data_IF_798100249813
#
_entry.id   IF_798100249813
#
_cell.length_a   1.000
_cell.length_b   1.000
_cell.length_c   1.000
_cell.angle_alpha   90.00
_cell.angle_beta   90.00
_cell.angle_gamma   90.00
#
_symmetry.space_group_name_H-M   'P 1'
#
loop_
_entity.id
_entity.type
_entity.pdbx_description
1 polymer ?
#
# COMPACT_ATOMS: atom_id res chain seq x y z
N UNK A 1 2.61 32.03 -19.40
CA UNK A 1 3.31 33.04 -18.23
C UNK A 1 2.48 32.76 -17.06
N UNK A 2 2.29 31.56 -16.39
CA UNK A 2 2.56 31.75 -15.13
C UNK A 2 2.37 29.90 -14.59
N UNK A 3 3.31 29.46 -14.97
CA UNK A 3 3.21 28.06 -14.31
C UNK A 3 5.26 27.85 -13.59
N UNK A 4 5.20 28.42 -12.68
CA UNK A 4 6.48 28.22 -12.37
C UNK A 4 6.88 28.95 -10.66
N UNK A 5 5.91 27.78 -9.59
CA UNK A 5 6.10 28.17 -8.23
C UNK A 5 5.96 27.08 -7.48
N UNK A 6 6.04 25.84 -7.65
CA UNK A 6 6.10 24.99 -7.06
C UNK A 6 6.95 23.95 -7.78
N UNK A 7 8.24 23.78 -7.10
CA UNK A 7 9.19 23.26 -6.66
C UNK A 7 10.10 23.95 -5.97
N UNK A 8 10.32 23.50 -4.60
CA UNK A 8 11.62 23.72 -3.57
C UNK A 8 10.96 23.75 -2.64
N UNK A 9 10.38 22.67 -2.13
CA UNK A 9 10.19 22.04 -0.26
C UNK A 9 10.33 20.57 -0.45
N UNK A 10 11.41 19.58 -1.31
CA UNK A 10 11.29 18.58 -0.93
C UNK A 10 13.07 18.22 -0.92
N UNK A 11 14.00 18.40 -0.02
CA UNK A 11 15.24 18.07 -0.01
C UNK A 11 15.98 18.29 1.28
N UNK A 12 16.09 18.12 2.44
CA UNK A 12 17.18 17.79 3.55
C UNK A 12 17.05 17.40 4.33
N UNK A 13 16.85 15.59 4.35
CA UNK A 13 17.45 15.18 5.78
C UNK A 13 19.19 15.65 5.79
N UNK A 14 19.10 15.78 7.11
CA UNK A 14 20.46 16.48 8.04
C UNK A 14 20.47 16.34 9.45
N UNK A 15 20.40 15.06 9.95
CA UNK A 15 20.76 14.61 11.11
C UNK A 15 22.38 15.63 12.34
N UNK A 16 21.75 15.69 13.04
CA UNK A 16 22.85 16.52 14.18
C UNK A 16 22.69 17.90 14.69
N UNK A 17 21.56 17.46 15.54
CA UNK A 17 22.73 18.45 17.64
C UNK A 17 22.02 17.47 18.84
N UNK A 18 22.89 17.44 19.44
CA UNK A 18 22.59 16.82 20.81
C UNK A 18 22.40 17.89 21.32
N UNK A 19 22.09 17.64 22.49
CA UNK A 19 22.06 18.00 24.03
C UNK A 19 22.42 19.69 24.97
N UNK A 20 20.99 19.84 25.00
CA UNK A 20 21.55 20.94 26.36
C UNK A 20 20.33 21.48 26.65
N UNK A 21 18.84 20.78 27.86
CA UNK A 21 18.71 21.96 28.67
C UNK A 21 17.28 21.36 29.34
N UNK A 22 17.68 20.91 30.67
CA UNK A 22 17.31 21.58 31.85
C UNK A 22 16.11 21.15 32.35
N UNK A 23 15.74 20.41 32.85
CA UNK A 23 15.52 20.38 34.24
C UNK A 23 14.07 21.55 34.54
N UNK A 24 13.11 21.63 34.51
CA UNK A 24 11.67 21.58 35.30
C UNK A 24 10.42 21.18 35.55
N UNK A 25 10.70 20.12 36.39
CA UNK A 25 9.88 19.39 36.66
C UNK A 25 10.26 19.04 38.20
N UNK A 26 9.63 20.37 38.80
CA UNK A 26 9.13 20.58 40.33
C UNK A 26 8.11 21.74 40.16
N UNK A 27 7.02 21.35 40.60
CA UNK A 27 6.11 22.44 41.43
C UNK A 27 4.78 22.41 40.62
N UNK A 28 3.62 21.21 40.68
CA UNK A 28 2.50 21.22 40.52
C UNK A 28 1.96 19.84 41.80
N UNK A 29 1.70 20.29 42.68
CA UNK A 29 0.54 19.00 43.33
C UNK A 29 0.04 20.06 45.03
N UNK A 30 -0.23 21.34 45.05
CA UNK A 30 -1.00 22.20 45.81
C UNK A 30 -2.47 22.42 44.79
N UNK A 31 -3.36 21.42 44.89
CA UNK A 31 -4.69 21.70 44.80
C UNK A 31 -5.26 21.84 46.07
N UNK A 32 -5.49 23.30 45.93
CA UNK A 32 -6.51 23.73 47.24
C UNK A 32 -8.35 23.62 46.62
N UNK A 33 -9.53 23.40 47.21
CA UNK A 33 -10.44 23.19 46.73
C UNK A 33 -11.00 24.62 46.86
N UNK A 34 -11.01 25.84 45.70
CA UNK A 34 -12.06 26.88 45.53
C UNK A 34 -13.57 26.53 46.62
N UNK A 35 -13.74 26.39 47.65
CA UNK A 35 -14.96 26.48 48.17
C UNK A 35 -15.29 28.03 47.74
N UNK A 36 -16.55 28.18 46.75
CA UNK A 36 -17.20 29.08 46.69
C UNK A 36 -18.14 29.58 48.08
N UNK A 37 -18.00 30.02 48.93
CA UNK A 37 -19.22 30.48 50.45
C UNK A 37 -18.22 31.29 50.90
N UNK A 38 -18.87 32.99 51.09
CA UNK A 38 -18.77 33.58 51.58
C UNK A 38 -17.88 35.11 51.37
N UNK A 39 -18.09 35.94 50.48
CA UNK A 39 -18.14 37.80 50.23
C UNK A 39 -19.20 37.90 50.84
N UNK A 40 -19.49 37.96 51.94
CA UNK A 40 -20.30 38.96 52.35
C UNK A 40 -19.46 39.98 53.13
N UNK A 41 -19.47 41.30 52.80
CA UNK A 41 -18.88 42.54 53.33
C UNK A 41 -18.80 42.63 54.71
N UNK A 42 -17.91 42.77 55.31
CA UNK A 42 -18.00 42.80 56.88
C UNK A 42 -19.54 43.84 57.37
N UNK A 43 -20.25 43.28 58.73
CA UNK A 43 -21.10 44.35 58.72
C UNK A 43 -20.69 45.52 59.00
N UNK A 44 -21.22 46.61 58.70
CA UNK A 44 -21.19 48.09 58.67
C UNK A 44 -20.53 48.55 60.21
N UNK A 45 -19.58 48.89 59.80
CA UNK A 45 -19.44 49.23 62.00
C UNK A 45 -19.75 50.76 62.07
N UNK A 46 -20.84 51.23 62.97
CA UNK A 46 -21.41 52.48 63.68
C UNK A 46 -20.14 53.18 63.86
N UNK A 47 -20.37 54.35 63.26
CA UNK A 47 -18.96 55.51 63.37
C UNK A 47 -19.14 55.74 64.90
N UNK A 48 -17.73 55.47 65.45
CA UNK A 48 -17.50 56.28 66.91
C UNK A 48 -18.04 57.02 67.44
N UNK A 49 -18.96 57.18 68.58
CA UNK A 49 -20.02 58.51 69.29
C UNK A 49 -19.01 59.61 69.45
N UNK A 50 -19.24 60.75 68.81
CA UNK A 50 -18.64 62.18 69.14
C UNK A 50 -18.16 62.26 70.75
N UNK A 51 -16.81 62.20 70.66
CA UNK A 51 -16.27 62.42 72.15
C UNK A 51 -16.74 63.60 72.78
N UNK A 52 -17.40 63.42 73.32
CA UNK A 52 -17.75 65.12 74.49
C UNK A 52 -16.95 64.78 75.18
N UNK A 53 -15.43 65.35 75.02
CA UNK A 53 -14.35 65.94 76.19
C UNK A 53 -14.62 67.23 76.37
N UNK A 54 -15.87 67.96 77.28
CA UNK A 54 -15.93 68.76 77.79
C UNK A 54 -16.21 68.72 79.34
N UNK A 55 -15.00 68.40 80.30
CA UNK A 55 -15.64 68.26 81.75
C UNK A 55 -15.05 69.44 81.73
N UNK A 56 -16.56 70.12 82.17
CA UNK A 56 -16.52 71.45 83.05
C UNK A 56 -16.03 71.05 84.15
N UNK A 57 -14.87 71.39 84.36
CA UNK A 57 -13.99 71.82 86.22
C UNK A 57 -14.57 72.48 86.56
N UNK A 58 -15.92 72.95 87.38
CA UNK A 58 -16.35 74.12 88.14
C UNK A 58 -15.59 73.65 89.33
N UNK A 59 -14.41 73.91 89.02
CA UNK A 59 -13.38 74.86 90.29
C UNK A 59 -12.84 76.28 89.93
N UNK A 60 -13.08 76.80 90.38
CA UNK A 60 -12.43 77.95 90.76
C UNK A 60 -13.75 79.41 90.83
N UNK A 61 -14.35 79.08 92.11
CA UNK A 61 -15.39 80.44 92.53
C UNK A 61 -14.45 80.08 94.24
N UNK A 62 -13.48 80.98 94.30
CA UNK A 62 -13.08 80.86 95.63
C UNK A 62 -14.00 82.13 97.03
N UNK A 63 -13.74 81.22 97.55
CA UNK A 63 -14.81 82.56 99.22
C UNK A 63 -14.19 83.51 99.23
N UNK A 64 -14.59 84.38 98.48
CA UNK A 64 -14.11 85.74 99.43
C UNK A 64 -14.51 85.80 100.95
N UNK A 65 -13.46 85.62 101.75
CA UNK A 65 -13.34 85.89 103.04
C UNK A 65 -13.01 87.51 103.34
N UNK A 66 -14.65 88.50 103.60
CA UNK A 66 -14.56 89.66 103.46
C UNK A 66 -15.32 89.01 105.25
N UNK A 67 -14.37 89.59 106.25
CA UNK A 67 -14.47 89.91 107.75
C UNK A 67 -13.23 91.07 108.01
N UNK A 68 -13.91 92.79 107.63
CA UNK A 68 -13.10 93.42 108.69
C UNK A 68 -14.43 94.28 109.26
N UNK A 69 -14.68 93.24 110.83
CA UNK A 69 -15.51 94.56 111.44
C UNK A 69 -14.20 95.07 112.35
N UNK A 70 -13.54 96.33 111.31
CA UNK A 70 -12.56 96.91 112.35
C UNK A 70 -13.73 98.11 112.38
N UNK A 71 -14.25 98.38 113.85
CA UNK A 71 -14.37 99.63 114.29
C UNK A 71 -14.43 100.95 114.21
N UNK A 72 -15.80 101.39 114.47
CA UNK A 72 -15.71 102.65 115.21
C UNK A 72 -17.33 103.58 114.41
N UNK A 73 -18.16 103.62 114.62
CA UNK A 73 -18.94 104.99 114.94
C UNK A 73 -18.54 106.02 114.89
N UNK A 74 -18.74 107.07 114.15
CA UNK A 74 -17.84 108.23 113.48
C UNK A 74 -17.60 108.90 112.27
N UNK A 75 -18.82 109.23 111.84
CA UNK A 75 -18.94 110.03 110.45
C UNK A 75 -19.65 110.14 109.49
N UNK A 76 -21.07 110.02 109.88
CA UNK A 76 -22.15 109.36 108.87
C UNK A 76 -22.32 109.99 107.82
N UNK A 77 -21.66 111.73 107.13
CA UNK A 77 -21.83 112.50 105.91
C UNK A 77 -20.35 112.10 105.46
N UNK A 78 -19.61 111.55 105.98
CA UNK A 78 -17.86 110.92 105.05
C UNK A 78 -18.13 109.84 104.56
N UNK A 79 -18.67 108.94 105.08
CA UNK A 79 -18.97 107.72 104.94
C UNK A 79 -20.01 107.29 103.78
N UNK A 80 -20.55 108.32 103.86
CA UNK A 80 -21.45 107.67 102.12
C UNK A 80 -20.72 108.27 100.92
N UNK A 81 -20.33 109.46 100.50
CA UNK A 81 -19.12 109.69 99.65
C UNK A 81 -17.78 108.84 99.84
N UNK A 82 -17.84 107.73 100.39
CA UNK A 82 -16.26 107.00 100.62
C UNK A 82 -16.82 105.49 100.48
N UNK A 83 -18.05 105.32 100.24
CA UNK A 83 -19.02 104.28 100.03
C UNK A 83 -19.53 104.30 98.50
N UNK A 84 -20.01 105.89 98.00
CA UNK A 84 -20.26 105.37 96.84
C UNK A 84 -18.81 105.47 95.90
N UNK A 85 -17.95 106.32 96.30
CA UNK A 85 -16.76 106.10 95.52
C UNK A 85 -16.02 104.69 95.36
N UNK A 86 -16.14 103.96 96.46
CA UNK A 86 -15.47 102.17 96.73
C UNK A 86 -16.68 101.89 95.66
N UNK A 87 -18.35 102.42 95.74
CA UNK A 87 -19.18 101.16 94.80
C UNK A 87 -18.77 101.43 93.19
N UNK A 88 -18.60 103.20 93.11
CA UNK A 88 -18.08 103.58 91.99
C UNK A 88 -16.54 102.93 90.84
N UNK A 89 -15.86 102.43 92.21
CA UNK A 89 -14.46 102.14 91.52
C UNK A 89 -14.55 100.30 91.17
N UNK A 90 -15.78 100.10 92.14
CA UNK A 90 -16.19 98.88 91.79
C UNK A 90 -16.47 98.32 90.73
N UNK A 91 -17.69 98.95 90.47
CA UNK A 91 -18.48 99.14 89.38
C UNK A 91 -17.31 99.15 87.77
N UNK A 92 -16.58 100.46 87.54
CA UNK A 92 -15.85 100.20 86.73
C UNK A 92 -14.41 99.00 86.66
N UNK A 93 -14.70 98.44 87.84
CA UNK A 93 -13.94 97.26 88.02
C UNK A 93 -14.47 96.26 87.21
N UNK A 94 -15.64 96.30 87.68
CA UNK A 94 -16.65 95.25 86.68
C UNK A 94 -16.68 95.06 85.27
N UNK A 95 -16.56 96.65 85.02
CA UNK A 95 -17.15 96.91 83.42
C UNK A 95 -15.78 96.48 82.73
N UNK A 96 -14.13 96.65 83.30
CA UNK A 96 -13.59 96.50 83.02
C UNK A 96 -13.10 94.61 82.75
N UNK A 97 -13.06 94.26 84.00
CA UNK A 97 -13.64 92.47 83.70
C UNK A 97 -14.39 91.92 82.54
N UNK A 98 -15.89 93.01 82.48
CA UNK A 98 -16.94 92.52 81.40
C UNK A 98 -16.15 92.52 80.47
N UNK A 99 -15.40 94.08 79.67
CA UNK A 99 -14.56 94.32 78.82
C UNK A 99 -13.76 93.47 78.37
N UNK A 100 -12.23 92.93 78.84
CA UNK A 100 -11.77 91.74 79.21
C UNK A 100 -12.28 89.97 78.42
N UNK A 101 -13.21 90.08 79.58
CA UNK A 101 -14.07 88.86 79.09
C UNK A 101 -14.49 88.70 77.45
N UNK A 102 -15.63 89.95 77.14
CA UNK A 102 -15.66 89.97 75.94
C UNK A 102 -14.51 89.98 74.80
N UNK A 103 -13.79 90.60 75.15
CA UNK A 103 -12.13 90.41 74.24
C UNK A 103 -11.89 89.12 74.10
N UNK A 104 -11.69 88.16 75.39
CA UNK A 104 -11.42 87.19 75.34
C UNK A 104 -12.07 86.05 74.29
N UNK A 105 -13.87 86.23 74.55
CA UNK A 105 -14.10 85.57 73.90
C UNK A 105 -14.76 86.04 72.69
N UNK A 106 -14.44 86.83 71.70
CA UNK A 106 -14.07 87.48 70.52
C UNK A 106 -13.08 87.02 70.31
N UNK A 107 -12.49 86.59 70.46
CA UNK A 107 -10.71 86.27 70.25
C UNK A 107 -11.12 85.14 69.89
N UNK A 108 -11.87 84.25 71.10
CA UNK A 108 -12.10 82.76 71.04
C UNK A 108 -12.34 82.34 69.88
N UNK A 109 -13.77 82.79 69.59
CA UNK A 109 -14.65 83.19 68.56
C UNK A 109 -13.68 83.05 67.09
N UNK A 110 -13.18 84.33 67.00
CA UNK A 110 -12.15 84.14 66.03
C UNK A 110 -11.26 83.01 65.61
N UNK A 111 -10.66 82.15 66.91
CA UNK A 111 -10.37 81.11 66.44
C UNK A 111 -11.21 80.41 65.77
N UNK A 112 -12.28 79.78 66.58
CA UNK A 112 -12.84 79.10 66.02
C UNK A 112 -13.41 79.30 64.55
N UNK A 113 -13.82 80.29 64.28
CA UNK A 113 -13.92 80.63 62.74
C UNK A 113 -13.15 80.75 61.62
N UNK A 114 -11.99 80.22 62.48
CA UNK A 114 -11.05 79.71 61.64
C UNK A 114 -10.86 78.34 61.54
N UNK A 115 -10.84 77.41 62.29
CA UNK A 115 -10.55 75.93 62.96
C UNK A 115 -11.96 75.19 61.59
N UNK A 116 -12.99 76.01 61.70
CA UNK A 116 -14.13 75.79 60.86
C UNK A 116 -13.39 75.82 59.04
N UNK A 117 -13.46 77.09 58.77
CA UNK A 117 -12.52 77.61 57.26
C UNK A 117 -12.02 76.15 57.19
N UNK A 118 -10.68 75.95 58.12
CA UNK A 118 -9.99 74.69 57.66
C UNK A 118 -10.47 73.63 57.59
N UNK A 119 -11.15 73.30 58.24
CA UNK A 119 -12.29 71.52 58.59
C UNK A 119 -12.82 72.06 56.76
N UNK A 120 -13.60 72.56 56.79
CA UNK A 120 -14.46 72.56 55.86
C UNK A 120 -13.23 72.62 54.13
N UNK A 121 -12.11 73.40 54.40
CA UNK A 121 -11.46 73.12 53.08
C UNK A 121 -11.03 71.76 52.98
N UNK A 122 -10.39 70.80 54.07
CA UNK A 122 -9.77 69.39 54.47
C UNK A 122 -10.67 68.40 53.94
N UNK A 123 -12.22 69.10 54.14
CA UNK A 123 -13.24 68.35 54.07
C UNK A 123 -13.21 68.01 52.47
N UNK A 124 -13.49 69.42 51.92
CA UNK A 124 -13.86 69.56 50.27
C UNK A 124 -12.55 69.17 49.52
N UNK A 125 -11.37 68.78 50.31
CA UNK A 125 -9.88 68.60 49.28
C UNK A 125 -9.96 66.72 49.54
N UNK A 126 -10.66 66.31 50.59
CA UNK A 126 -10.93 64.75 51.04
C UNK A 126 -12.11 64.22 50.03
N UNK A 127 -12.77 65.07 49.87
CA UNK A 127 -13.71 64.90 49.02
C UNK A 127 -13.71 64.96 47.67
N UNK A 128 -12.68 65.41 47.19
CA UNK A 128 -12.19 65.37 45.58
C UNK A 128 -11.20 64.41 45.34
N UNK A 129 -10.56 63.68 46.72
CA UNK A 129 -9.32 62.58 46.21
C UNK A 129 -10.05 61.65 46.33
N UNK A 130 -11.28 61.22 47.25
CA UNK A 130 -12.13 60.19 47.17
C UNK A 130 -12.94 59.98 46.05
N UNK A 131 -13.05 61.52 45.10
CA UNK A 131 -14.25 61.09 43.59
C UNK A 131 -13.11 60.56 42.66
N UNK A 132 -11.59 61.11 43.14
CA UNK A 132 -10.30 60.76 41.93
C UNK A 132 -10.18 59.12 42.32
N UNK A 133 -10.37 58.14 43.32
CA UNK A 133 -9.99 56.94 43.69
C UNK A 133 -11.06 56.18 42.96
N UNK A 134 -12.77 57.05 43.49
CA UNK A 134 -13.92 56.38 42.76
C UNK A 134 -13.79 56.02 41.34
N UNK A 135 -13.12 56.95 40.65
CA UNK A 135 -12.84 56.77 38.89
C UNK A 135 -12.00 56.11 38.52
N UNK A 136 -10.82 55.95 39.50
CA UNK A 136 -9.65 55.00 39.28
C UNK A 136 -10.63 53.70 39.52
N UNK A 137 -11.47 53.41 40.55
CA UNK A 137 -11.71 51.69 40.70
C UNK A 137 -12.30 51.76 40.06
N UNK A 138 -13.56 52.52 38.89
CA UNK A 138 -14.30 52.44 37.92
C UNK A 138 -13.74 52.14 36.64
N UNK A 139 -12.46 52.22 36.69
CA UNK A 139 -11.49 52.12 35.18
C UNK A 139 -11.08 50.75 35.33
N UNK A 140 -10.32 50.57 36.54
CA UNK A 140 -9.62 49.23 37.02
C UNK A 140 -10.88 47.95 36.61
N UNK A 141 -12.04 48.49 37.12
CA UNK A 141 -13.29 47.28 37.15
C UNK A 141 -13.50 47.04 35.46
N UNK A 142 -13.18 48.29 34.80
CA UNK A 142 -13.74 48.33 33.82
C UNK A 142 -12.93 46.98 32.47
N UNK A 143 -11.32 47.88 33.09
CA UNK A 143 -10.49 46.64 32.56
C UNK A 143 -10.23 45.49 32.94
N UNK A 144 -10.73 45.64 34.36
CA UNK A 144 -11.26 43.74 34.63
C UNK A 144 -11.61 42.97 33.68
N UNK A 145 -12.89 43.63 33.34
CA UNK A 145 -14.61 42.97 32.72
C UNK A 145 -13.65 42.53 31.54
N UNK A 146 -12.95 43.48 30.88
CA UNK A 146 -12.63 43.35 29.38
C UNK A 146 -11.37 42.17 29.72
N UNK A 147 -10.46 42.65 30.47
CA UNK A 147 -9.23 41.30 30.49
C UNK A 147 -10.51 39.88 30.76
N UNK A 148 -10.92 39.68 31.23
CA UNK A 148 -12.26 38.70 32.00
C UNK A 148 -12.66 38.19 30.36
N UNK A 149 -12.69 38.73 29.37
CA UNK A 149 -13.69 38.83 28.32
C UNK A 149 -13.19 38.24 27.38
N UNK A 150 -11.59 38.71 27.42
CA UNK A 150 -10.53 38.38 26.59
C UNK A 150 -10.38 37.28 26.73
N UNK A 151 -9.63 36.80 28.18
CA UNK A 151 -9.65 34.90 28.49
C UNK A 151 -10.23 34.34 27.83
N UNK A 152 -11.62 34.77 27.66
CA UNK A 152 -13.00 33.73 27.60
C UNK A 152 -12.86 33.44 26.61
N UNK A 153 -12.36 34.10 25.41
CA UNK A 153 -12.14 34.42 23.89
C UNK A 153 -11.21 33.25 23.70
N UNK A 154 -9.58 33.46 24.49
CA UNK A 154 -8.80 32.62 24.32
C UNK A 154 -9.12 31.17 25.17
N UNK A 155 -10.01 30.75 25.50
CA UNK A 155 -10.50 29.70 26.23
C UNK A 155 -11.08 28.71 24.92
N UNK A 156 -11.70 29.47 24.16
CA UNK A 156 -12.52 28.58 22.73
C UNK A 156 -11.75 28.79 22.17
N UNK A 157 -10.73 29.61 21.87
CA UNK A 157 -9.60 29.16 20.87
C UNK A 157 -8.24 27.89 21.52
N UNK A 158 -8.45 27.69 22.37
CA UNK A 158 -7.35 27.03 22.99
C UNK A 158 -8.19 25.70 22.77
N UNK A 159 -9.60 25.34 23.06
CA UNK A 159 -10.42 24.23 23.11
C UNK A 159 -10.32 23.88 21.37
N UNK A 160 -10.54 24.73 20.46
CA UNK A 160 -10.63 24.27 18.98
C UNK A 160 -9.23 24.08 18.45
N UNK A 161 -8.41 24.54 19.23
CA UNK A 161 -6.49 24.26 19.07
C UNK A 161 -6.20 22.75 19.36
N UNK A 162 -6.95 22.36 20.30
CA UNK A 162 -7.12 20.92 20.83
C UNK A 162 -8.36 19.89 19.98
N UNK A 163 -8.85 20.31 19.44
CA UNK A 163 -9.96 19.55 18.67
C UNK A 163 -9.04 19.21 17.08
N UNK A 164 -8.35 20.21 16.69
CA UNK A 164 -7.50 20.40 15.04
C UNK A 164 -6.36 19.74 16.06
N UNK A 165 -5.71 19.42 16.78
CA UNK A 165 -4.68 18.68 17.42
C UNK A 165 -5.34 16.98 17.55
N UNK A 166 -6.13 16.92 17.65
CA UNK A 166 -6.87 15.43 18.01
C UNK A 166 -6.89 15.12 16.50
N UNK A 167 -7.54 15.68 15.04
CA UNK A 167 -7.91 15.82 13.81
C UNK A 167 -6.85 15.10 13.05
N UNK A 168 -5.71 16.23 13.47
CA UNK A 168 -4.59 15.80 12.95
C UNK A 168 -3.85 14.69 13.25
N UNK A 169 -4.04 14.22 14.72
CA UNK A 169 -3.30 12.85 15.06
C UNK A 169 -3.95 11.46 14.12
N UNK A 170 -5.01 11.97 13.98
CA UNK A 170 -6.50 10.73 13.21
C UNK A 170 -5.49 10.83 11.80
N UNK A 171 -5.69 12.27 10.58
CA UNK A 171 -5.61 11.88 10.10
C UNK A 171 -3.92 11.77 9.43
N UNK A 172 -3.47 11.59 10.71
CA UNK A 172 -1.44 11.12 10.31
C UNK A 172 -1.82 9.73 10.50
N UNK A 173 -2.36 9.25 11.88
CA UNK A 173 -2.77 7.49 11.46
C UNK A 173 -3.04 7.04 9.88
N UNK A 174 -4.36 7.89 9.57
CA UNK A 174 -4.86 7.42 8.46
C UNK A 174 -3.92 6.99 7.18
N UNK A 175 -3.18 7.95 7.13
CA UNK A 175 -2.14 8.10 6.09
C UNK A 175 -1.36 7.07 6.35
N UNK A 176 -0.73 6.73 7.09
CA UNK A 176 0.34 5.46 7.36
C UNK A 176 -0.34 4.19 7.69
N UNK A 177 -1.55 3.93 7.70
CA UNK A 177 -2.45 3.19 7.10
C UNK A 177 -2.40 3.20 5.52
N UNK A 178 -3.07 3.95 5.12
CA UNK A 178 -3.24 4.44 3.73
C UNK A 178 -1.69 3.55 2.67
N UNK A 179 -0.38 4.49 2.89
CA UNK A 179 0.76 3.79 2.93
C UNK A 179 1.06 2.07 3.22
N UNK A 180 0.57 1.69 4.56
CA UNK A 180 0.54 -0.22 4.34
C UNK A 180 0.02 -0.25 3.79
N UNK A 181 -1.39 0.10 3.09
CA UNK A 181 -2.49 -1.05 2.49
C UNK A 181 -1.67 -0.69 0.91
N UNK A 182 -0.87 0.67 0.22
CA UNK A 182 -0.69 0.69 -0.97
C UNK A 182 0.63 -0.46 -1.12
N UNK A 183 2.14 -0.11 -0.21
CA UNK A 183 2.49 -1.17 0.03
C UNK A 183 2.39 -2.76 -0.06
N UNK A 184 1.36 -2.97 0.19
CA UNK A 184 0.90 -4.41 0.40
C UNK A 184 0.39 -4.90 -0.96
N UNK A 185 -0.65 -3.83 -1.58
CA UNK A 185 -1.06 -4.12 -2.96
C UNK A 185 0.09 -3.94 -3.96
N UNK A 186 0.96 -3.11 -3.83
CA UNK A 186 2.40 -3.60 -4.97
C UNK A 186 3.06 -4.74 -4.58
N UNK A 187 3.09 -5.44 -3.39
CA UNK A 187 3.89 -6.72 -3.37
C UNK A 187 2.96 -7.68 -3.85
N UNK A 188 1.02 -7.59 -3.73
CA UNK A 188 0.33 -9.00 -3.95
C UNK A 188 0.38 -8.74 -6.11
N UNK A 189 0.48 -7.05 -6.61
CA UNK A 189 0.60 -6.91 -7.89
C UNK A 189 1.94 -7.97 -8.56
N UNK A 190 3.35 -7.66 -7.58
CA UNK A 190 4.30 -8.33 -7.82
C UNK A 190 4.53 -9.75 -8.12
N UNK A 191 3.62 -10.15 -7.56
CA UNK A 191 3.39 -11.87 -6.46
C UNK A 191 2.72 -12.28 -8.18
N UNK A 192 1.43 -11.43 -8.76
CA UNK A 192 1.20 -11.82 -9.87
C UNK A 192 1.65 -11.51 -11.24
N UNK A 193 2.18 -10.55 -11.26
CA UNK A 193 3.59 -10.26 -12.35
C UNK A 193 3.95 -11.37 -12.30
N UNK A 194 4.64 -12.20 -11.44
CA UNK A 194 5.45 -13.36 -11.32
C UNK A 194 5.47 -14.44 -11.60
N UNK A 195 4.07 -14.63 -11.24
CA UNK A 195 2.61 -16.15 -11.60
C UNK A 195 2.83 -15.91 -12.98
N UNK A 196 2.07 -15.25 -13.31
CA UNK A 196 2.09 -15.27 -15.24
C UNK A 196 3.07 -15.18 -16.01
N UNK A 197 4.34 -14.76 -15.14
CA UNK A 197 5.54 -14.84 -15.72
C UNK A 197 5.74 -16.62 -16.15
N UNK A 198 6.13 -16.89 -14.53
CA UNK A 198 5.77 -18.75 -14.88
C UNK A 198 5.10 -19.21 -15.71
N UNK A 199 3.72 -19.28 -15.85
CA UNK A 199 2.24 -19.87 -15.93
C UNK A 199 2.72 -19.92 -17.59
N UNK A 200 3.16 -18.74 -18.28
CA UNK A 200 3.43 -18.29 -19.51
C UNK A 200 4.89 -19.16 -19.66
N UNK A 201 6.02 -19.38 -19.57
CA UNK A 201 6.70 -20.32 -19.42
C UNK A 201 6.19 -21.55 -19.72
N UNK A 202 5.30 -22.06 -18.61
CA UNK A 202 5.10 -23.29 -18.43
C UNK A 202 4.33 -23.76 -19.51
N UNK A 203 3.40 -22.59 -20.25
CA UNK A 203 2.49 -22.94 -21.76
C UNK A 203 3.48 -23.20 -22.54
N UNK A 204 4.68 -21.93 -22.68
CA UNK A 204 5.46 -22.50 -23.91
C UNK A 204 6.10 -23.81 -23.77
N UNK A 205 6.29 -24.69 -22.60
CA UNK A 205 6.74 -25.89 -22.54
C UNK A 205 6.10 -26.87 -22.67
N UNK A 206 5.05 -26.59 -22.38
CA UNK A 206 3.77 -27.22 -22.94
C UNK A 206 2.96 -27.61 -24.88
N UNK A 207 3.64 -26.50 -25.23
CA UNK A 207 3.04 -26.12 -26.23
C UNK A 207 3.88 -26.96 -27.37
N UNK A 208 5.70 -26.53 -27.09
CA UNK A 208 6.78 -27.63 -27.70
C UNK A 208 6.34 -28.78 -27.23
N UNK A 209 5.71 -29.56 -26.01
CA UNK A 209 5.44 -30.87 -26.21
C UNK A 209 4.50 -31.41 -27.05
N UNK A 210 3.08 -30.56 -27.27
CA UNK A 210 2.04 -31.27 -28.06
C UNK A 210 2.49 -31.45 -29.32
N UNK A 211 3.81 -30.16 -30.19
CA UNK A 211 4.15 -30.24 -31.18
C UNK A 211 4.58 -31.65 -31.54
N UNK A 212 5.49 -31.84 -30.78
CA UNK A 212 6.15 -33.03 -30.70
C UNK A 212 5.38 -33.94 -30.36
N UNK A 213 4.53 -34.59 -29.39
CA UNK A 213 3.51 -35.81 -29.74
C UNK A 213 2.67 -35.92 -31.35
N UNK A 214 2.56 -34.30 -31.79
CA UNK A 214 1.74 -34.37 -33.01
C UNK A 214 2.59 -34.91 -33.84
N UNK A 215 3.98 -34.57 -33.93
CA UNK A 215 5.25 -35.25 -35.19
C UNK A 215 5.39 -36.83 -34.58
N UNK A 216 5.42 -37.18 -33.66
CA UNK A 216 5.72 -38.51 -33.32
C UNK A 216 4.18 -39.65 -33.38
N UNK A 217 3.47 -38.81 -33.40
CA UNK A 217 1.55 -39.49 -33.61
C UNK A 217 1.77 -39.52 -35.38
N UNK A 218 1.94 -38.44 -35.99
CA UNK A 218 1.90 -38.43 -37.54
C UNK A 218 3.09 -39.39 -37.97
N UNK A 219 4.36 -39.53 -37.44
CA UNK A 219 5.27 -40.66 -37.79
C UNK A 219 4.75 -41.95 -37.79
N UNK A 220 4.37 -41.78 -36.25
CA UNK A 220 3.52 -43.71 -35.69
C UNK A 220 2.58 -43.96 -37.00
N UNK A 221 1.28 -43.06 -37.73
CA UNK A 221 0.49 -43.63 -38.67
C UNK A 221 1.25 -43.86 -39.77
N UNK A 222 2.39 -42.73 -40.32
CA UNK A 222 3.04 -42.91 -41.32
C UNK A 222 3.83 -44.41 -41.58
N UNK A 223 4.05 -44.98 -40.43
CA UNK A 223 5.05 -46.43 -39.97
C UNK A 223 3.69 -47.60 -40.04
N UNK A 224 2.40 -47.26 -39.80
CA UNK A 224 1.44 -48.33 -39.51
C UNK A 224 1.39 -48.22 -41.36
N UNK A 225 0.80 -47.67 -41.87
CA UNK A 225 0.05 -47.56 -43.26
C UNK A 225 1.66 -48.15 -44.11
N UNK A 226 2.66 -47.99 -43.88
CA UNK A 226 3.66 -48.32 -44.31
C UNK A 226 3.79 -49.77 -43.90
N UNK A 227 3.87 -50.33 -42.79
CA UNK A 227 3.74 -52.18 -42.55
C UNK A 227 2.52 -52.48 -42.71
N UNK A 228 0.91 -51.87 -43.31
CA UNK A 228 0.18 -52.19 -44.43
C UNK A 228 0.48 -52.44 -45.36
N UNK A 229 0.94 -51.55 -45.93
CA UNK A 229 1.32 -51.58 -47.63
C UNK A 229 2.53 -53.09 -47.25
N UNK A 230 3.18 -53.11 -46.69
CA UNK A 230 4.16 -53.93 -46.97
C UNK A 230 3.76 -55.45 -46.46
N UNK A 231 2.96 -55.83 -45.90
CA UNK A 231 1.41 -56.91 -45.67
C UNK A 231 0.79 -57.16 -46.58
N UNK A 232 0.15 -56.16 -47.33
CA UNK A 232 -0.42 -56.73 -49.03
C UNK A 232 0.52 -57.62 -49.69
N UNK A 233 1.84 -56.47 -49.96
CA UNK A 233 3.24 -56.92 -50.71
C UNK A 233 3.55 -58.54 -50.64
N UNK A 234 3.69 -58.78 -49.08
CA UNK A 234 4.20 -59.87 -48.76
C UNK A 234 2.64 -61.08 -48.76
N UNK A 235 1.64 -60.88 -48.85
CA UNK A 235 0.80 -61.71 -49.16
C UNK A 235 0.11 -62.09 -50.89
N UNK A 236 0.67 -60.95 -51.41
CA UNK A 236 1.11 -60.92 -52.97
C UNK A 236 1.76 -61.59 -53.19
N UNK A 237 3.13 -61.67 -52.72
CA UNK A 237 4.08 -62.19 -53.03
C UNK A 237 3.71 -63.71 -52.57
N UNK A 238 2.90 -64.18 -51.36
CA UNK A 238 2.76 -65.67 -51.13
C UNK A 238 2.40 -66.42 -51.90
N UNK A 239 0.79 -65.74 -52.85
CA UNK A 239 -0.06 -65.89 -53.71
C UNK A 239 0.74 -66.09 -54.87
N UNK A 240 1.47 -65.37 -55.17
CA UNK A 240 2.35 -64.89 -56.33
C UNK A 240 3.34 -66.65 -56.66
N UNK A 241 4.04 -66.95 -55.19
CA UNK A 241 4.68 -67.84 -55.39
C UNK A 241 3.82 -69.16 -55.07
N UNK A 242 3.16 -69.33 -55.05
CA UNK A 242 1.46 -70.48 -54.52
C UNK A 242 1.47 -70.87 -55.92
N UNK A 243 1.20 -69.52 -56.44
CA UNK A 243 0.82 -70.07 -58.44
C UNK A 243 1.99 -70.38 -59.35
N UNK A 244 3.79 -70.03 -59.08
CA UNK A 244 4.52 -70.53 -59.09
C UNK A 244 4.84 -72.17 -59.05
N UNK A 245 4.45 -72.51 -57.51
CA UNK A 245 4.76 -73.61 -57.27
C UNK A 245 3.51 -74.69 -58.21
N UNK A 246 2.12 -74.30 -58.26
CA UNK A 246 1.43 -74.98 -58.68
C UNK A 246 1.70 -75.38 -59.99
N UNK A 247 1.89 -73.85 -61.23
CA UNK A 247 2.92 -74.27 -62.24
C UNK A 247 3.77 -74.87 -62.23
N UNK A 248 5.12 -75.04 -61.65
CA UNK A 248 6.28 -76.02 -61.27
C UNK A 248 5.54 -78.17 -61.07
N UNK A 249 4.31 -77.89 -60.27
CA UNK A 249 3.80 -79.12 -60.07
C UNK A 249 2.89 -80.01 -61.16
N UNK A 250 2.24 -78.89 -61.76
CA UNK A 250 1.83 -79.10 -63.27
C UNK A 250 2.88 -79.47 -64.38
N UNK A 251 3.67 -78.93 -64.77
CA UNK A 251 5.05 -78.76 -65.25
C UNK A 251 5.87 -80.39 -64.99
N UNK A 252 5.42 -80.27 -64.14
CA UNK A 252 6.37 -81.73 -63.32
C UNK A 252 5.93 -82.76 -63.38
N UNK A 253 4.38 -82.74 -63.46
CA UNK A 253 3.21 -83.86 -64.13
C UNK A 253 3.63 -84.27 -65.85
N UNK A 254 3.27 -82.88 -66.40
CA UNK A 254 3.50 -83.42 -68.10
C UNK A 254 4.70 -83.68 -68.01
N UNK A 255 5.78 -83.39 -67.42
CA UNK A 255 7.30 -83.65 -67.58
C UNK A 255 7.08 -85.67 -67.46
N UNK A 256 6.66 -86.13 -66.38
CA UNK A 256 6.26 -86.78 -66.11
C UNK A 256 5.66 -88.38 -66.67
N UNK A 257 4.49 -87.37 -67.60
CA UNK A 257 3.83 -88.04 -68.91
C UNK A 257 4.32 -88.38 -70.21
N UNK A 258 5.20 -87.15 -70.23
CA UNK A 258 6.17 -87.62 -71.44
C UNK A 258 7.22 -88.42 -71.40
N UNK A 259 7.77 -88.13 -69.96
CA UNK A 259 8.55 -89.35 -69.86
C UNK A 259 8.79 -90.75 -70.26
N UNK A 260 6.98 -90.74 -69.37
CA UNK A 260 6.24 -92.41 -69.91
C UNK A 260 6.17 -92.92 -71.66
N UNK A 261 5.48 -91.61 -71.89
CA UNK A 261 5.27 -91.99 -72.86
C UNK A 261 6.58 -92.01 -74.11
N UNK A 262 7.50 -91.21 -73.62
CA UNK A 262 9.09 -91.88 -73.96
C UNK A 262 9.17 -93.47 -74.00
N UNK A 263 9.24 -93.75 -72.93
CA UNK A 263 9.10 -95.05 -72.22
C UNK A 263 8.41 -95.80 -73.24
N UNK A 264 7.76 -95.68 -73.06
CA UNK A 264 6.60 -96.52 -74.16
C UNK A 264 7.17 -97.19 -75.52
N UNK A 265 7.42 -95.58 -76.00
CA UNK A 265 7.50 -95.53 -77.36
C UNK A 265 9.27 -95.92 -77.89
N UNK A 266 9.71 -96.12 -76.46
CA UNK A 266 11.07 -96.77 -76.61
C UNK A 266 10.95 -98.54 -76.50
N UNK A 267 9.95 -98.77 -75.95
CA UNK A 267 9.46 -100.19 -75.97
C UNK A 267 8.85 -100.51 -77.13
N UNK A 268 7.99 -99.69 -77.78
CA UNK A 268 7.30 -100.32 -78.87
C UNK A 268 8.43 -100.14 -80.28
N UNK A 269 9.33 -99.38 -80.00
CA UNK A 269 10.72 -98.69 -80.88
C UNK A 269 11.38 -100.74 -81.02
N UNK A 270 11.68 -100.96 -79.44
CA UNK A 270 12.34 -102.27 -79.09
C UNK A 270 11.89 -103.13 -80.24
N UNK A 271 10.25 -103.30 -79.62
CA UNK A 271 9.48 -104.37 -80.43
C UNK A 271 9.21 -104.54 -82.04
N UNK A 272 9.63 -103.21 -82.52
CA UNK A 272 9.43 -103.09 -84.16
C UNK A 272 11.10 -103.90 -84.40
N UNK A 273 12.02 -103.66 -83.48
CA UNK A 273 13.60 -104.01 -83.74
C UNK A 273 13.32 -105.15 -84.16
N UNK A 274 12.83 -106.12 -82.48
CA UNK A 274 12.78 -107.46 -82.55
C UNK A 274 11.94 -108.00 -84.11
N UNK A 275 10.68 -107.64 -83.87
CA UNK A 275 9.61 -107.79 -84.87
C UNK A 275 10.79 -107.54 -86.52
N UNK A 276 11.15 -106.47 -86.40
CA UNK A 276 12.11 -106.70 -87.86
C UNK A 276 13.07 -107.60 -87.91
N UNK A 277 13.98 -108.03 -86.92
CA UNK A 277 15.26 -108.88 -86.82
C UNK A 277 14.19 -110.67 -87.28
N UNK A 278 13.35 -110.98 -86.75
CA UNK A 278 12.71 -111.56 -86.84
C UNK A 278 12.20 -111.94 -88.75
N UNK A 279 11.59 -110.52 -88.91
CA UNK A 279 11.14 -110.50 -90.36
C UNK A 279 12.70 -111.28 -91.16
N UNK A 280 13.75 -110.47 -90.96
CA UNK A 280 15.18 -110.55 -91.28
C UNK A 280 15.17 -111.82 -91.25
N UNK A 281 15.15 -112.14 -90.14
CA UNK A 281 15.54 -114.05 -89.88
C UNK A 281 14.63 -115.25 -90.66
N UNK A 282 13.36 -114.67 -90.58
CA UNK A 282 12.31 -115.11 -91.65
C UNK A 282 12.89 -115.07 -93.22
N UNK A 283 13.32 -113.69 -93.64
CA UNK A 283 13.99 -113.74 -95.08
C UNK A 283 15.23 -114.39 -95.12
N UNK A 284 16.00 -114.81 -94.17
CA UNK A 284 16.97 -115.39 -94.33
C UNK A 284 16.65 -117.42 -94.09
N UNK A 285 15.55 -117.42 -93.60
CA UNK A 285 15.36 -118.99 -93.43
C UNK A 285 14.69 -119.42 -94.78
N UNK A 286 14.27 -118.61 -95.06
CA UNK A 286 13.19 -118.82 -96.13
C UNK A 286 13.76 -119.00 -98.09
N UNK A 287 15.03 -117.78 -97.68
CA UNK A 287 16.01 -118.05 -98.96
C UNK A 287 17.04 -119.07 -98.70
N UNK A 288 16.31 -120.83 -98.92
CA UNK A 288 17.51 -121.57 -99.23
C UNK A 288 17.19 -121.68 -100.81
N UNK A 289 18.44 -120.78 -101.41
CA UNK A 289 19.27 -121.22 -102.81
C UNK A 289 20.09 -119.73 -102.59
N UNK A 290 20.86 -120.59 -102.74
CA UNK A 290 22.22 -119.58 -102.68
C UNK A 290 22.13 -119.45 -104.79
N UNK A 291 23.06 -118.95 -105.36
CA UNK A 291 23.23 -117.88 -106.56
C UNK A 291 22.38 -117.13 -107.54
N UNK A 292 22.39 -115.91 -106.61
CA UNK A 292 21.78 -115.18 -108.05
C UNK A 292 20.87 -113.76 -107.29
N UNK A 293 22.08 -113.26 -106.93
CA UNK A 293 21.90 -111.33 -106.33
C UNK A 293 23.51 -110.64 -106.44
N UNK A 294 24.07 -110.85 -107.53
CA UNK A 294 25.00 -110.21 -108.03
C UNK A 294 24.80 -109.27 -109.25
N UNK A 295 24.09 -108.71 -108.82
CA UNK A 295 23.58 -107.60 -109.34
C UNK A 295 22.74 -106.54 -108.89
N UNK A 296 23.07 -105.77 -107.89
CA UNK A 296 22.53 -104.63 -107.40
C UNK A 296 23.79 -103.54 -106.81
N UNK A 297 25.03 -104.18 -106.90
CA UNK A 297 25.73 -102.87 -106.87
C UNK A 297 25.92 -102.37 -108.04
N UNK A 298 25.56 -100.88 -107.92
CA UNK A 298 25.85 -99.91 -108.95
C UNK A 298 24.38 -99.47 -109.25
N UNK A 299 24.60 -97.80 -109.15
CA UNK A 299 23.50 -97.03 -109.78
C UNK A 299 22.98 -96.11 -108.69
N UNK A 300 23.23 -94.99 -108.22
CA UNK A 300 23.72 -94.09 -108.86
C UNK A 300 23.36 -92.74 -107.73
N UNK A 301 24.61 -91.51 -108.36
CA UNK A 301 24.82 -91.02 -107.41
C UNK A 301 23.61 -90.00 -107.25
N UNK A 302 23.84 -89.07 -105.96
CA UNK A 302 23.84 -87.36 -106.24
C UNK A 302 24.29 -86.88 -105.13
N UNK A 303 25.43 -85.72 -104.80
CA UNK A 303 26.53 -85.21 -103.75
C UNK A 303 25.97 -84.25 -103.19
N UNK A 304 26.08 -83.37 -102.22
CA UNK A 304 25.68 -81.91 -101.46
C UNK A 304 24.54 -81.87 -100.47
N UNK A 305 24.39 -81.85 -99.68
CA UNK A 305 25.31 -80.88 -98.66
C UNK A 305 26.24 -80.76 -97.39
N UNK A 306 26.97 -81.08 -97.17
CA UNK A 306 26.98 -80.89 -95.57
C UNK A 306 27.52 -79.41 -95.39
N UNK A 307 26.39 -78.73 -94.73
CA UNK A 307 26.34 -77.58 -94.29
C UNK A 307 27.26 -77.66 -93.07
N UNK A 308 28.69 -77.57 -92.90
CA UNK A 308 29.66 -77.72 -91.91
C UNK A 308 28.85 -75.97 -90.74
N UNK A 309 28.12 -76.39 -89.80
CA UNK A 309 28.08 -75.10 -88.75
C UNK A 309 29.39 -74.64 -88.40
N UNK A 310 29.73 -73.60 -89.08
CA UNK A 310 30.84 -72.26 -88.88
C UNK A 310 30.26 -71.52 -87.64
N UNK A 311 30.81 -71.42 -86.85
CA UNK A 311 30.30 -70.59 -85.44
C UNK A 311 30.13 -71.43 -83.88
N UNK A 312 31.25 -71.14 -82.88
CA UNK A 312 30.95 -71.49 -81.76
C UNK A 312 29.52 -70.84 -81.26
N UNK A 313 29.27 -72.08 -80.49
CA UNK A 313 27.41 -71.88 -79.69
C UNK A 313 27.51 -70.45 -78.92
N UNK A 314 28.64 -70.15 -78.76
CA UNK A 314 28.61 -69.06 -77.84
C UNK A 314 28.35 -67.53 -78.13
N UNK A 315 28.79 -67.09 -79.57
CA UNK A 315 28.64 -65.77 -79.96
C UNK A 315 26.97 -65.54 -80.39
N UNK A 316 25.90 -66.05 -79.37
CA UNK A 316 24.56 -66.05 -79.91
C UNK A 316 23.82 -65.26 -78.18
N UNK A 317 24.89 -65.19 -77.65
CA UNK A 317 24.17 -64.99 -75.90
C UNK A 317 24.15 -63.22 -76.17
N UNK A 318 25.14 -62.25 -77.09
CA UNK A 318 24.76 -60.86 -76.60
C UNK A 318 23.96 -59.97 -77.92
N UNK A 319 23.14 -60.88 -78.67
CA UNK A 319 22.73 -60.03 -79.93
C UNK A 319 21.71 -58.84 -79.97
N UNK A 320 21.62 -58.05 -79.84
CA UNK A 320 21.13 -56.60 -79.40
C UNK A 320 20.20 -56.31 -80.64
N UNK A 321 18.89 -56.30 -80.22
CA UNK A 321 17.59 -56.28 -80.59
C UNK A 321 17.67 -54.97 -82.32
N UNK A 322 17.29 -55.59 -83.49
CA UNK A 322 17.01 -54.66 -84.43
C UNK A 322 15.61 -54.59 -85.11
N UNK A 323 15.33 -53.44 -85.86
CA UNK A 323 14.25 -53.87 -86.70
C UNK A 323 13.78 -54.56 -87.75
N UNK A 324 14.91 -55.65 -87.70
CA UNK A 324 14.36 -56.79 -88.49
C UNK A 324 14.49 -57.83 -87.67
N UNK A 325 14.72 -57.82 -86.47
CA UNK A 325 14.97 -58.75 -85.47
C UNK A 325 14.44 -58.84 -84.18
N UNK A 326 13.38 -58.14 -83.36
CA UNK A 326 12.90 -57.49 -82.13
C UNK A 326 13.45 -58.31 -81.21
N UNK A 327 13.61 -59.30 -81.11
CA UNK A 327 13.86 -60.63 -79.78
C UNK A 327 15.18 -60.84 -80.31
N UNK A 328 16.78 -60.68 -81.02
CA UNK A 328 17.62 -60.85 -80.94
C UNK A 328 17.99 -62.51 -81.15
N UNK A 329 16.51 -63.26 -81.60
CA UNK A 329 17.09 -64.73 -81.60
C UNK A 329 16.51 -65.39 -83.60
N UNK A 330 18.08 -66.01 -84.39
CA UNK A 330 17.65 -66.35 -84.92
C UNK A 330 17.32 -67.75 -85.25
N UNK A 331 16.88 -68.35 -85.77
CA UNK A 331 16.65 -69.97 -86.07
C UNK A 331 18.01 -70.51 -87.16
#
# INVERSE_FOLDING_TARGET
QQESYISNIIASDGDENCVMSNKLDNFKKFSLPYRESSLLPPPYRDPPPPTNQLKISSETFGPWRKNPNCLINGLSEINESLLYNIQYCDLVALVKCQKEKISCQHSDLNKYDADIEYLEMKTHDQQEQLDILSREISQADMTIRQGSEQLQALSYVEEENEIIKQQEKTLRSEITLLRSKLANCETELLQCKNKIRLLLDELQIEEKACVRGYDNRQFEICLMTEVEHLQINIDHAKVSTDDSSKTADVLKKEVMELEAAIIEKKMQVEMLVNEMKEVNLQSLTNSGNADEVKILLEGSHKPGSTRRMIGSPRQLENAVPTNKNPHGVWV
#
